data_IF_696716955726
#
_entry.id   IF_696716955726
#
_cell.length_a   1.000
_cell.length_b   1.000
_cell.length_c   1.000
_cell.angle_alpha   90.00
_cell.angle_beta   90.00
_cell.angle_gamma   90.00
#
_symmetry.space_group_name_H-M   'P 1'
#
loop_
_entity.id
_entity.type
_entity.pdbx_description
1 polymer ?
#
# COMPACT_ATOMS: atom_id res chain seq x y z
N UNK A 1 -4.63 3.99 4.92
CA UNK A 1 -4.61 3.09 3.66
C UNK A 1 -3.59 1.86 3.96
N UNK A 2 -3.30 0.94 2.75
CA UNK A 2 -2.54 -0.44 3.73
C UNK A 2 -1.28 0.34 3.89
N UNK A 3 -0.44 -0.64 4.57
CA UNK A 3 1.25 0.03 5.83
C UNK A 3 1.94 -0.68 4.86
N UNK A 4 3.08 -0.78 4.56
CA UNK A 4 4.74 -1.07 3.61
C UNK A 4 5.47 -0.98 4.95
N UNK A 5 6.04 -1.92 4.85
CA UNK A 5 7.44 -2.25 5.96
C UNK A 5 8.48 -2.60 4.68
N UNK A 6 9.05 -1.57 4.33
CA UNK A 6 9.74 -2.13 3.13
C UNK A 6 11.46 -2.75 3.61
N UNK A 7 12.03 -2.78 4.82
CA UNK A 7 12.59 -3.37 5.27
C UNK A 7 12.60 -4.57 5.33
N UNK A 8 11.24 -5.43 5.11
CA UNK A 8 11.01 -6.76 5.19
C UNK A 8 10.30 -7.21 4.15
N UNK A 9 10.15 -6.39 3.16
CA UNK A 9 9.11 -6.61 2.06
C UNK A 9 7.51 -6.97 2.35
N UNK A 10 7.31 -6.41 3.51
CA UNK A 10 5.52 -6.73 4.00
C UNK A 10 4.67 -5.67 4.00
N UNK A 11 3.73 -5.73 3.15
CA UNK A 11 2.12 -5.55 3.16
C UNK A 11 1.37 -5.57 4.48
N UNK A 12 1.06 -4.77 4.84
CA UNK A 12 -0.22 -4.54 6.16
C UNK A 12 -1.56 -4.16 5.29
N UNK A 13 -2.41 -5.57 5.18
CA UNK A 13 -3.63 -4.54 4.51
C UNK A 13 -4.39 -4.88 5.26
N UNK A 14 -5.52 -3.53 6.08
CA UNK A 14 -6.18 -3.97 7.31
C UNK A 14 -7.40 -4.85 6.35
N UNK A 15 -8.71 -5.14 7.23
CA UNK A 15 -9.81 -5.79 6.73
C UNK A 15 -10.78 -5.66 5.64
N UNK A 16 -10.41 -5.76 4.47
CA UNK A 16 -11.09 -5.08 3.79
C UNK A 16 -12.78 -5.62 2.97
N UNK A 17 -13.81 -5.27 2.94
CA UNK A 17 -15.47 -5.87 2.75
C UNK A 17 -14.86 -6.72 1.69
N UNK A 18 -14.52 -6.10 0.82
CA UNK A 18 -14.50 -6.49 -0.70
C UNK A 18 -13.23 -5.67 -1.08
N UNK A 19 -12.78 -7.41 -2.48
CA UNK A 19 -12.00 -7.24 -3.30
C UNK A 19 -11.72 -6.11 -4.05
N UNK A 20 -13.11 -5.28 -4.23
CA UNK A 20 -12.66 -3.85 -4.83
C UNK A 20 -12.41 -2.82 -4.13
N UNK A 21 -12.86 -3.28 -2.63
CA UNK A 21 -12.14 -1.84 -1.87
C UNK A 21 -11.07 -1.95 -1.75
N UNK A 22 -10.29 -3.39 -1.54
CA UNK A 22 -8.87 -3.79 -1.36
C UNK A 22 -8.40 -2.87 -2.62
N UNK A 23 -8.90 -3.21 -3.67
CA UNK A 23 -8.00 -2.68 -5.13
C UNK A 23 -7.99 -1.21 -5.29
N UNK A 24 -9.36 -0.56 -5.16
CA UNK A 24 -9.05 0.94 -4.85
C UNK A 24 -8.09 1.39 -3.59
N UNK A 25 -7.92 0.71 -2.78
CA UNK A 25 -7.36 1.34 -1.41
C UNK A 25 -5.82 1.44 -1.74
N UNK A 26 -5.05 0.09 -2.15
CA UNK A 26 -4.22 -0.37 -2.35
C UNK A 26 -3.29 0.81 -4.04
N UNK A 27 -4.34 0.86 -4.73
CA UNK A 27 -4.16 1.33 -5.96
C UNK A 27 -3.63 3.20 -5.56
N UNK A 28 -4.50 3.72 -4.80
CA UNK A 28 -4.32 4.93 -4.03
C UNK A 28 -2.92 5.09 -3.06
N UNK A 29 -2.73 4.07 -2.47
CA UNK A 29 -1.76 3.92 -1.60
C UNK A 29 -0.52 4.03 -2.29
N UNK A 30 -0.09 3.01 -3.70
CA UNK A 30 0.91 3.34 -4.51
C UNK A 30 0.91 4.01 -4.99
N UNK A 31 0.46 4.99 -6.00
CA UNK A 31 -0.10 6.21 -6.66
C UNK A 31 0.44 7.23 -5.99
N UNK A 32 0.59 7.39 -4.31
CA UNK A 32 1.09 8.58 -3.90
C UNK A 32 2.05 7.94 -2.66
N UNK A 33 2.29 6.58 -3.10
CA UNK A 33 3.80 6.92 -2.24
C UNK A 33 4.94 7.18 -3.16
N UNK A 34 5.95 7.95 -2.48
CA UNK A 34 6.72 8.43 -3.12
C UNK A 34 7.94 8.01 -2.25
N UNK A 35 9.12 7.41 -2.59
CA UNK A 35 9.80 6.67 -2.20
C UNK A 35 10.84 7.79 -1.50
N UNK A 36 12.13 7.39 -1.11
CA UNK A 36 12.94 8.35 -0.38
C UNK A 36 13.89 8.81 -1.70
N UNK A 37 13.90 9.75 -2.84
CA UNK A 37 14.61 9.87 -4.44
C UNK A 37 16.05 9.91 -4.11
N UNK A 38 16.48 8.92 -3.45
CA UNK A 38 18.05 8.76 -3.65
C UNK A 38 18.94 8.47 -4.49
N UNK A 39 19.03 9.21 -5.32
CA UNK A 39 19.61 8.94 -6.84
C UNK A 39 21.01 8.98 -6.38
#
# INVERSE_FOLDING_TARGET
LPISHTCFNQICLPPYRTRKELKHKLTIAISNAEGFGLE
#
